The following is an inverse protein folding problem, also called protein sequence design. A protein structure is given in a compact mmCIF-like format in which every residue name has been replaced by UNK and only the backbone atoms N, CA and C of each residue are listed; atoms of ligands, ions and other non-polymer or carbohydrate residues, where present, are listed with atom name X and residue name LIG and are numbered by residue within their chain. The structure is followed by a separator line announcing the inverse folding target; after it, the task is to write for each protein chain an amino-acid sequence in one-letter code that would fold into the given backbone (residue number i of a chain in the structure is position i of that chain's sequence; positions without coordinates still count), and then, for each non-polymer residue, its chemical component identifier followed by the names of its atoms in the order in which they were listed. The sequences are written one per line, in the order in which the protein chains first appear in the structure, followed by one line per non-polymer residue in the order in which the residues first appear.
data_IF_018280705338
#
_entry.id   IF_018280705338
#
_cell.length_a   1.000
_cell.length_b   1.000
_cell.length_c   1.000
_cell.angle_alpha   90.00
_cell.angle_beta   90.00
_cell.angle_gamma   90.00
#
_symmetry.space_group_name_H-M   'P 1'
#
loop_
_entity.id
_entity.type
_entity.pdbx_description
1 polymer ?
#
# COMPACT_ATOMS: atom_id res chain seq x y z
N UNK A 1 -59.84 14.47 30.78
CA UNK A 1 -60.13 12.98 31.13
C UNK A 1 -60.68 12.85 30.58
N UNK A 2 -61.09 11.93 29.97
CA UNK A 2 -62.27 10.46 29.55
C UNK A 2 -61.88 10.04 28.18
N UNK A 3 -61.04 9.31 28.09
CA UNK A 3 -60.83 7.87 26.59
C UNK A 3 -62.26 6.99 26.65
N UNK A 4 -62.16 6.99 25.44
CA UNK A 4 -62.44 4.91 25.16
C UNK A 4 -61.80 4.62 24.16
N UNK A 5 -61.25 3.74 25.23
CA UNK A 5 -60.58 2.33 24.47
C UNK A 5 -61.68 1.54 23.84
N UNK A 6 -61.57 1.11 22.74
CA UNK A 6 -62.58 -0.16 22.49
C UNK A 6 -61.04 -1.30 21.01
N UNK A 7 -61.60 -2.48 21.66
CA UNK A 7 -60.67 -3.13 21.66
C UNK A 7 -60.96 -4.16 19.63
N UNK A 8 -59.84 -4.13 19.54
CA UNK A 8 -59.19 -6.07 18.55
C UNK A 8 -60.53 -6.55 17.44
N UNK A 9 -60.56 -6.97 16.41
CA UNK A 9 -60.41 -7.72 15.82
C UNK A 9 -58.96 -8.47 15.25
N UNK A 10 -58.96 -9.77 14.99
CA UNK A 10 -58.29 -10.45 14.26
C UNK A 10 -58.68 -11.41 13.60
N UNK A 11 -58.37 -11.40 12.39
CA UNK A 11 -59.07 -12.45 11.30
C UNK A 11 -57.91 -12.10 9.88
N UNK A 12 -56.97 -13.31 9.77
CA UNK A 12 -56.56 -14.43 9.77
C UNK A 12 -56.88 -15.31 8.18
N UNK A 13 -56.15 -16.23 7.89
CA UNK A 13 -55.97 -16.89 6.52
C UNK A 13 -55.93 -15.96 5.64
N UNK A 14 -55.38 -16.15 4.05
CA UNK A 14 -54.31 -17.54 3.79
C UNK A 14 -54.11 -17.88 2.84
N UNK A 15 -53.02 -17.81 2.16
CA UNK A 15 -52.35 -18.45 1.31
C UNK A 15 -52.97 -18.54 -0.38
N UNK A 16 -51.95 -17.59 -1.29
CA UNK A 16 -51.93 -18.06 -2.53
C UNK A 16 -50.70 -18.20 -3.13
N UNK A 17 -49.88 -19.14 -3.32
CA UNK A 17 -48.56 -18.97 -4.26
C UNK A 17 -48.52 -18.61 -5.68
N UNK A 18 -48.33 -17.72 -6.31
CA UNK A 18 -48.54 -17.72 -8.10
C UNK A 18 -46.84 -17.43 -8.14
N UNK A 19 -46.04 -18.61 -8.64
CA UNK A 19 -45.11 -19.12 -9.41
C UNK A 19 -45.29 -17.87 -10.84
N UNK A 20 -44.40 -16.70 -10.82
CA UNK A 20 -44.29 -16.37 -12.26
C UNK A 20 -42.72 -16.18 -12.26
N UNK A 21 -42.06 -17.06 -12.96
CA UNK A 21 -40.64 -17.15 -13.37
C UNK A 21 -40.68 -16.27 -14.88
N UNK A 22 -40.19 -14.95 -14.06
CA UNK A 22 -39.86 -14.13 -15.67
C UNK A 22 -38.48 -14.30 -16.01
N UNK A 23 -38.08 -14.41 -16.77
CA UNK A 23 -36.05 -14.14 -16.92
C UNK A 23 -36.33 -12.62 -17.40
N UNK A 24 -35.47 -12.55 -16.20
CA UNK A 24 -35.16 -10.71 -16.85
C UNK A 24 -33.57 -11.11 -16.98
N UNK A 25 -32.93 -10.76 -17.80
CA UNK A 25 -31.50 -10.28 -18.26
C UNK A 25 -30.77 -9.56 -17.39
N UNK A 26 -29.66 -10.69 -16.85
CA UNK A 26 -28.80 -9.87 -15.73
C UNK A 26 -28.02 -8.36 -16.89
N UNK A 27 -28.60 -7.59 -16.73
CA UNK A 27 -27.70 -6.15 -17.08
C UNK A 27 -27.21 -5.93 -15.78
N UNK A 28 -25.49 -6.18 -15.67
CA UNK A 28 -24.98 -5.67 -14.85
C UNK A 28 -25.05 -4.54 -13.78
N UNK A 29 -25.09 -5.14 -12.72
CA UNK A 29 -25.45 -4.40 -11.35
C UNK A 29 -24.12 -3.70 -11.46
N UNK A 30 -23.83 -2.33 -12.19
CA UNK A 30 -22.81 -1.81 -11.50
C UNK A 30 -23.26 -1.03 -10.04
N UNK A 31 -22.88 -1.88 -8.87
CA UNK A 31 -23.11 -1.71 -7.90
C UNK A 31 -21.81 -1.27 -7.56
N UNK A 32 -22.21 0.14 -7.19
CA UNK A 32 -21.14 1.18 -6.41
C UNK A 32 -20.55 0.17 -5.16
N UNK A 33 -19.36 0.03 -4.70
CA UNK A 33 -19.03 -0.89 -3.82
C UNK A 33 -19.05 0.09 -2.77
N UNK A 34 -19.63 -0.43 -2.13
CA UNK A 34 -20.31 -0.05 -0.12
C UNK A 34 -19.20 0.62 0.56
N UNK A 35 -19.60 1.68 1.16
CA UNK A 35 -18.29 2.34 2.06
C UNK A 35 -17.66 0.93 2.43
N UNK A 36 -18.10 0.34 3.18
CA UNK A 36 -17.33 -0.57 4.31
C UNK A 36 -16.83 -1.62 3.19
N UNK A 37 -16.65 -1.80 2.13
CA UNK A 37 -15.73 -2.83 1.24
C UNK A 37 -14.86 -1.76 1.20
N UNK A 38 -14.77 -1.02 0.92
CA UNK A 38 -13.41 -0.08 1.09
C UNK A 38 -12.72 -0.08 2.36
N UNK A 39 -13.49 0.04 3.37
CA UNK A 39 -13.06 0.11 4.79
C UNK A 39 -12.16 -1.69 5.17
N UNK A 40 -13.09 -2.49 4.88
CA UNK A 40 -12.25 -3.99 4.64
C UNK A 40 -10.62 -4.09 3.88
N UNK A 41 -10.41 -3.59 2.77
CA UNK A 41 -9.23 -3.40 2.24
C UNK A 41 -7.83 -2.35 3.23
N UNK A 42 -9.28 -1.25 4.04
CA UNK A 42 -8.49 -0.15 4.83
C UNK A 42 -7.90 -1.10 6.19
N UNK A 43 -8.33 -2.03 6.75
CA UNK A 43 -7.89 -2.49 8.27
C UNK A 43 -6.71 -3.71 7.62
N UNK A 44 -6.75 -4.14 6.49
CA UNK A 44 -5.35 -5.01 6.20
C UNK A 44 -4.37 -4.22 6.39
N UNK A 45 -4.25 -3.08 6.36
CA UNK A 45 -2.71 -2.21 6.32
C UNK A 45 -2.63 -1.76 7.92
N UNK A 46 -3.09 -2.56 8.72
CA UNK A 46 -2.93 -1.79 10.20
C UNK A 46 -1.89 -2.76 10.47
N UNK A 47 -0.77 -2.18 10.40
CA UNK A 47 0.22 -2.69 11.42
C UNK A 47 1.79 -3.74 10.16
N UNK A 48 2.08 -3.54 9.22
CA UNK A 48 3.17 -4.02 8.58
C UNK A 48 4.15 -2.96 9.06
N UNK A 49 4.89 -2.39 9.56
CA UNK A 49 5.60 -2.07 10.44
C UNK A 49 6.26 -3.15 11.39
N UNK A 50 6.05 -4.49 11.03
CA UNK A 50 6.64 -5.83 11.39
C UNK A 50 7.94 -5.64 11.16
N UNK A 51 8.87 -5.45 12.56
CA UNK A 51 10.46 -5.42 12.24
C UNK A 51 10.91 -6.78 12.22
N UNK A 52 10.76 -6.77 10.57
CA UNK A 52 11.54 -7.84 10.28
C UNK A 52 12.51 -8.22 10.62
N UNK A 53 13.02 -9.23 11.30
CA UNK A 53 14.33 -9.77 11.86
C UNK A 53 15.02 -10.52 10.63
N UNK A 54 15.60 -9.71 10.04
CA UNK A 54 16.82 -10.15 8.70
C UNK A 54 17.55 -10.20 9.59
N UNK A 55 18.45 -11.01 10.23
CA UNK A 55 19.60 -10.67 10.59
C UNK A 55 20.46 -10.46 8.99
N UNK A 56 21.32 -9.60 8.68
CA UNK A 56 21.90 -9.16 7.64
C UNK A 56 23.04 -8.40 7.00
N UNK A 57 23.99 -7.89 7.22
CA UNK A 57 25.01 -7.11 7.54
C UNK A 57 24.48 -5.83 6.65
N UNK A 58 23.81 -5.30 6.57
CA UNK A 58 23.49 -3.82 5.42
C UNK A 58 22.64 -2.34 6.86
N UNK A 59 23.23 -2.76 8.12
CA UNK A 59 22.48 -1.79 9.10
C UNK A 59 23.09 -0.08 9.05
N UNK A 60 23.65 0.32 8.76
CA UNK A 60 23.90 1.57 8.36
C UNK A 60 23.38 2.30 7.12
N UNK A 61 23.35 2.11 5.97
CA UNK A 61 22.36 2.45 5.00
C UNK A 61 20.71 2.55 5.12
N UNK A 62 20.45 1.21 6.10
CA UNK A 62 19.26 0.98 6.32
C UNK A 62 18.77 2.39 7.03
N UNK A 63 19.54 2.82 8.50
CA UNK A 63 19.21 3.39 9.30
C UNK A 63 19.07 4.64 8.59
N UNK A 64 20.22 5.51 7.77
CA UNK A 64 20.39 6.41 7.03
C UNK A 64 18.89 6.54 6.40
N UNK A 65 18.24 5.93 5.41
CA UNK A 65 17.29 5.65 4.50
C UNK A 65 15.90 6.16 6.05
N UNK A 66 15.91 4.99 6.85
CA UNK A 66 15.05 5.33 7.88
C UNK A 66 14.82 6.53 8.69
N UNK A 67 16.18 7.48 8.86
CA UNK A 67 16.21 8.70 9.34
C UNK A 67 16.00 9.21 8.10
N UNK A 68 16.51 9.53 7.42
CA UNK A 68 15.85 10.71 6.00
C UNK A 68 14.23 10.85 5.91
N UNK A 69 13.69 9.23 5.70
CA UNK A 69 12.39 8.91 5.72
C UNK A 69 11.84 9.67 6.88
N UNK A 70 11.98 9.60 8.24
CA UNK A 70 11.55 10.31 9.90
C UNK A 70 11.73 11.37 9.65
N UNK A 71 12.52 12.26 9.08
CA UNK A 71 12.83 13.34 8.54
C UNK A 71 12.09 13.93 7.89
N UNK A 72 11.97 13.58 6.90
CA UNK A 72 10.54 13.96 5.74
C UNK A 72 9.20 13.79 6.37
N UNK A 73 8.84 12.65 6.96
CA UNK A 73 7.75 12.75 7.71
C UNK A 73 7.79 14.00 9.07
N UNK A 74 8.94 14.37 9.59
CA UNK A 74 8.73 15.08 10.93
C UNK A 74 8.25 16.32 10.13
N UNK A 75 9.09 16.93 9.14
CA UNK A 75 8.70 18.06 8.00
C UNK A 75 7.44 18.19 7.75
N UNK A 76 6.84 17.28 7.05
CA UNK A 76 5.59 17.22 6.83
C UNK A 76 4.10 17.42 7.98
N UNK A 77 4.76 17.23 9.18
CA UNK A 77 4.14 17.43 10.25
C UNK A 77 4.31 18.63 11.23
N UNK A 78 5.47 19.60 10.60
CA UNK A 78 5.45 20.70 11.05
C UNK A 78 6.76 20.36 12.57
N UNK A 79 7.27 19.52 12.38
CA UNK A 79 8.18 18.88 13.66
C UNK A 79 9.23 18.99 13.43
N UNK A 80 9.75 20.05 13.87
CA UNK A 80 11.44 20.55 14.23
C UNK A 80 12.77 19.21 14.58
N UNK A 81 13.21 19.31 12.85
CA UNK A 81 14.29 18.23 12.84
C UNK A 81 15.32 18.56 13.40
N UNK A 82 15.70 19.81 13.45
CA UNK A 82 17.48 20.41 14.11
C UNK A 82 17.57 19.85 15.27
N UNK A 83 18.54 19.50 15.85
CA UNK A 83 19.11 19.22 17.02
C UNK A 83 18.46 17.67 17.71
N UNK A 84 17.88 16.87 17.08
CA UNK A 84 17.03 16.28 17.58
C UNK A 84 18.00 14.95 17.87
N UNK A 85 17.49 14.53 18.46
CA UNK A 85 17.90 12.81 18.37
C UNK A 85 17.17 11.83 17.71
N UNK A 86 17.48 10.64 17.14
CA UNK A 86 16.55 9.60 16.23
C UNK A 86 15.39 9.27 17.24
N UNK A 87 15.75 8.93 18.53
CA UNK A 87 14.95 8.32 19.04
C UNK A 87 13.77 9.43 19.99
N UNK A 88 13.86 10.88 19.81
CA UNK A 88 13.30 11.61 20.33
C UNK A 88 12.30 12.31 19.06
N UNK A 89 12.80 12.07 17.53
CA UNK A 89 12.05 12.25 16.92
C UNK A 89 10.69 10.96 16.38
N UNK A 90 11.47 9.71 16.51
CA UNK A 90 10.55 8.90 16.75
C UNK A 90 9.18 8.69 17.75
N UNK A 91 9.35 9.51 18.98
CA UNK A 91 8.40 9.65 19.75
C UNK A 91 7.74 10.65 19.55
N UNK A 92 8.30 11.32 19.10
CA UNK A 92 7.18 12.60 18.27
C UNK A 92 6.18 12.48 17.31
N UNK A 93 6.85 12.05 16.07
CA UNK A 93 6.20 11.47 15.06
C UNK A 93 5.25 10.52 15.33
N UNK A 94 5.56 9.77 16.58
CA UNK A 94 4.19 8.40 16.39
C UNK A 94 3.44 8.89 17.26
N UNK A 95 3.81 9.97 18.59
CA UNK A 95 2.37 10.88 18.85
C UNK A 95 1.95 11.82 17.94
N UNK A 96 2.44 12.53 16.81
CA UNK A 96 1.86 13.18 16.16
C UNK A 96 1.22 12.43 14.74
N UNK A 97 1.57 10.79 14.52
CA UNK A 97 0.57 9.96 14.26
C UNK A 97 -0.67 9.32 14.52
N UNK A 98 -0.75 9.63 16.00
CA UNK A 98 -1.90 8.92 16.81
C UNK A 98 -2.82 10.02 17.43
N UNK A 99 -2.46 11.81 16.76
CA UNK A 99 -3.23 12.89 17.34
C UNK A 99 -4.04 12.81 15.72
N UNK A 100 -2.96 12.43 14.45
CA UNK A 100 -4.11 12.75 13.28
C UNK A 100 -3.44 11.53 12.28
N UNK A 101 -4.08 10.16 12.16
CA UNK A 101 -3.80 8.98 11.73
C UNK A 101 -4.43 9.48 10.14
N UNK A 102 -5.42 10.57 9.63
CA UNK A 102 -5.94 10.67 8.38
C UNK A 102 -3.86 11.84 7.61
N UNK A 103 -4.09 12.93 8.54
CA UNK A 103 -2.63 13.13 8.29
C UNK A 103 -1.38 11.68 7.68
N UNK A 104 -1.45 11.35 8.26
CA UNK A 104 -0.31 10.23 8.32
C UNK A 104 -0.99 8.74 6.97
N UNK A 105 -1.77 8.63 6.67
CA UNK A 105 -2.07 8.03 6.05
C UNK A 105 -2.26 8.79 4.40
N UNK A 106 -2.20 10.13 4.26
CA UNK A 106 -2.21 10.62 2.95
C UNK A 106 -0.61 11.10 2.61
N UNK A 107 0.16 10.97 3.83
CA UNK A 107 1.21 11.08 3.66
C UNK A 107 2.05 9.62 2.89
N UNK A 108 1.90 8.58 3.73
CA UNK A 108 2.21 7.57 3.06
C UNK A 108 1.27 7.21 1.71
N UNK A 109 0.21 7.74 1.29
CA UNK A 109 0.14 7.34 -0.42
C UNK A 109 0.56 8.07 -1.10
N UNK A 110 0.88 9.39 -0.93
CA UNK A 110 1.74 10.37 -1.81
C UNK A 110 3.12 9.80 -1.81
N UNK A 111 4.12 9.26 -0.87
CA UNK A 111 5.27 8.38 -0.70
C UNK A 111 5.23 7.71 -1.76
N UNK A 112 3.77 6.54 -1.51
CA UNK A 112 3.65 5.52 -2.23
C UNK A 112 3.46 5.65 -3.72
N UNK A 113 2.87 6.42 -4.31
CA UNK A 113 2.78 7.51 -5.65
C UNK A 113 4.09 7.75 -6.11
N UNK A 114 5.20 8.32 -5.20
CA UNK A 114 6.31 9.04 -5.72
C UNK A 114 7.10 8.23 -6.15
N UNK A 115 7.12 6.99 -4.77
CA UNK A 115 7.97 5.56 -5.32
C UNK A 115 7.70 4.58 -6.40
N UNK A 116 6.51 4.28 -6.97
CA UNK A 116 5.24 4.06 -8.18
C UNK A 116 5.63 4.70 -9.17
N UNK A 117 5.77 6.08 -9.35
CA UNK A 117 6.64 7.46 -10.60
C UNK A 117 7.70 6.52 -10.78
N UNK A 118 8.55 6.78 -9.83
CA UNK A 118 10.16 6.23 -9.84
C UNK A 118 10.08 5.09 -10.21
N UNK A 119 9.61 3.56 -9.91
CA UNK A 119 9.76 2.63 -10.19
C UNK A 119 9.28 2.78 -12.15
N UNK A 120 8.65 3.31 -12.19
CA UNK A 120 7.91 3.85 -13.88
C UNK A 120 9.10 4.23 -14.67
N UNK A 121 9.67 5.15 -14.23
CA UNK A 121 11.02 5.87 -14.84
C UNK A 121 12.27 4.80 -15.18
N UNK A 122 12.09 4.07 -13.82
CA UNK A 122 13.48 3.62 -13.93
C UNK A 122 13.41 2.24 -14.74
N UNK A 123 11.88 1.64 -14.99
CA UNK A 123 11.29 0.63 -15.75
C UNK A 123 11.76 0.98 -17.33
N UNK A 124 11.01 2.43 -17.77
CA UNK A 124 11.40 2.58 -19.03
C UNK A 124 12.75 3.14 -19.06
N UNK A 125 13.41 3.64 -18.62
CA UNK A 125 14.90 3.68 -18.62
C UNK A 125 15.48 2.56 -19.24
N UNK A 126 15.32 1.81 -18.12
CA UNK A 126 15.53 -0.32 -18.70
C UNK A 126 15.15 -0.57 -19.67
N UNK A 127 14.00 0.12 -20.19
CA UNK A 127 13.62 -1.19 -21.67
C UNK A 127 12.07 -1.52 -21.22
N UNK A 128 11.44 -1.60 -19.87
CA UNK A 128 10.97 -2.49 -18.75
C UNK A 128 9.29 -2.27 -19.62
N UNK A 129 8.66 -3.05 -19.71
CA UNK A 129 7.21 -2.41 -20.02
C UNK A 129 6.47 -2.07 -18.48
N UNK A 130 6.13 -1.06 -18.63
CA UNK A 130 5.25 -0.99 -17.47
C UNK A 130 3.78 -0.92 -17.22
N UNK A 131 3.33 -1.33 -18.35
CA UNK A 131 1.39 -1.41 -18.50
C UNK A 131 1.32 -2.82 -18.07
N UNK A 132 0.27 -2.26 -17.20
CA UNK A 132 -0.26 -3.28 -16.15
C UNK A 132 0.25 -4.26 -15.23
N UNK A 133 1.35 -3.72 -15.18
CA UNK A 133 2.33 -4.13 -13.65
C UNK A 133 1.87 -3.73 -12.79
N UNK A 134 2.47 -4.36 -11.04
CA UNK A 134 2.40 -4.06 -10.26
C UNK A 134 4.08 -3.42 -9.35
N UNK A 135 3.64 -2.56 -8.34
CA UNK A 135 4.63 -1.86 -7.88
C UNK A 135 5.74 -3.09 -7.69
N UNK A 136 5.36 -4.50 -7.11
CA UNK A 136 6.57 -5.29 -6.89
C UNK A 136 6.81 -5.97 -8.24
N UNK A 137 6.24 -6.65 -8.97
CA UNK A 137 6.76 -6.69 -10.41
C UNK A 137 7.34 -5.83 -11.04
N UNK A 138 7.66 -4.53 -10.68
CA UNK A 138 8.25 -3.67 -11.81
C UNK A 138 9.60 -3.78 -10.23
N UNK A 139 9.74 -4.11 -9.48
CA UNK A 139 10.71 -3.63 -8.30
C UNK A 139 11.45 -4.56 -8.83
N UNK A 140 11.15 -6.03 -8.78
CA UNK A 140 11.75 -7.63 -8.98
C UNK A 140 12.15 -7.33 -10.60
N UNK A 141 11.58 -7.06 -11.26
CA UNK A 141 12.17 -7.17 -12.88
C UNK A 141 13.10 -6.05 -12.82
N UNK A 142 13.12 -4.70 -12.29
CA UNK A 142 14.21 -4.19 -12.85
C UNK A 142 15.57 -5.02 -11.75
N UNK A 143 15.19 -5.46 -10.95
CA UNK A 143 16.02 -6.02 -9.87
C UNK A 143 17.23 -6.91 -10.60
N UNK A 144 16.26 -7.84 -11.13
CA UNK A 144 16.35 -8.81 -12.12
C UNK A 144 17.39 -8.85 -12.99
N UNK A 145 17.04 -7.51 -14.33
CA UNK A 145 17.95 -6.95 -15.08
C UNK A 145 19.14 -6.48 -14.69
N UNK A 146 19.50 -5.70 -13.52
CA UNK A 146 20.24 -4.83 -13.05
C UNK A 146 21.23 -6.47 -12.94
N UNK A 147 20.81 -7.30 -12.10
CA UNK A 147 21.73 -8.58 -11.21
C UNK A 147 22.11 -9.03 -12.90
N UNK A 148 21.50 -9.55 -14.32
CA UNK A 148 21.84 -9.74 -15.24
C UNK A 148 23.09 -9.48 -16.03
N UNK A 149 23.00 -7.77 -15.62
CA UNK A 149 23.74 -6.71 -16.60
C UNK A 149 25.25 -7.07 -15.59
N UNK A 150 25.12 -6.99 -14.51
CA UNK A 150 26.10 -6.93 -13.42
C UNK A 150 26.99 -8.65 -13.72
N UNK A 151 26.22 -9.64 -13.93
CA UNK A 151 26.30 -10.53 -13.87
C UNK A 151 27.57 -10.99 -15.53
N UNK A 152 26.66 -10.50 -16.52
CA UNK A 152 27.23 -10.11 -17.85
C UNK A 152 28.58 -9.30 -17.99
N UNK A 153 28.86 -8.46 -17.48
CA UNK A 153 29.97 -7.57 -17.11
C UNK A 153 31.41 -8.07 -16.70
N UNK A 154 31.04 -8.85 -15.23
CA UNK A 154 31.29 -9.89 -14.67
C UNK A 154 32.56 -10.65 -15.68
N UNK A 155 31.71 -11.19 -16.38
CA UNK A 155 31.98 -12.28 -16.95
C UNK A 155 33.06 -12.55 -18.70
N UNK A 156 32.22 -10.93 -19.11
CA UNK A 156 33.07 -10.06 -19.90
C UNK A 156 34.56 -9.77 -19.42
N UNK A 157 34.68 -9.10 -18.73
CA UNK A 157 35.77 -8.39 -17.52
C UNK A 157 36.78 -10.11 -17.45
N UNK A 158 36.42 -10.95 -17.12
CA UNK A 158 37.07 -12.17 -16.56
C UNK A 158 37.81 -12.53 -17.90
N UNK A 159 36.67 -12.62 -19.12
CA UNK A 159 37.67 -12.80 -20.37
C UNK A 159 38.42 -12.47 -20.74
N UNK A 160 38.38 -11.03 -20.45
CA UNK A 160 39.40 -9.88 -21.56
C UNK A 160 40.93 -9.42 -20.55
N UNK A 161 40.86 -10.29 -19.37
CA UNK A 161 41.80 -9.67 -18.66
C UNK A 161 42.71 -11.81 -18.79
N UNK A 162 41.87 -12.81 -19.26
CA UNK A 162 42.14 -14.22 -19.83
C UNK A 162 43.08 -13.87 -21.08
N UNK A 163 42.68 -13.24 -21.79
CA UNK A 163 43.33 -12.88 -22.87
C UNK A 163 43.99 -11.53 -23.46
N UNK A 164 44.49 -11.18 -21.95
CA UNK A 164 45.74 -10.14 -22.06
C UNK A 164 46.86 -10.59 -21.83
N UNK A 165 46.65 -12.16 -20.55
CA UNK A 165 47.65 -13.07 -20.32
C UNK A 165 48.29 -14.15 -21.07
N UNK A 166 47.63 -14.33 -22.23
CA UNK A 166 48.42 -15.44 -22.99
C UNK A 166 49.40 -14.58 -24.59
#
# INVERSE_FOLDING_TARGET
MKTPTWRKQLAALGTAAALLLTAMPICAQAATPSSEQLQAQHEQERDHWRFGGGHGHKSEARKARKLEFMQEAAQYFGIATEGKSAEQLHKELKAAREANPAKWEKFKSEKKAQHMARLQDTAKRLGISTEGKTARQLQDEIRELCKNRMIKQKEEKKSADAKSQS
#
